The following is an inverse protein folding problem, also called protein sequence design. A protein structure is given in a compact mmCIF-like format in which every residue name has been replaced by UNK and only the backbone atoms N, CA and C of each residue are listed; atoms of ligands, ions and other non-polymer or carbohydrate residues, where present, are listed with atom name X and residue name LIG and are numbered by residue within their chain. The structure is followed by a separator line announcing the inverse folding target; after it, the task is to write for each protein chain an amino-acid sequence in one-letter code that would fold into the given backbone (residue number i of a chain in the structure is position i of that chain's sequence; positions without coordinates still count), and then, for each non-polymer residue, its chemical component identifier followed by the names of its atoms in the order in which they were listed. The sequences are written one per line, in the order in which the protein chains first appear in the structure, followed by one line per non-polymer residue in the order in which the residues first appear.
data_IF_039723086457
#
_entry.id   IF_039723086457
#
_cell.length_a   1.000
_cell.length_b   1.000
_cell.length_c   1.000
_cell.angle_alpha   90.00
_cell.angle_beta   90.00
_cell.angle_gamma   90.00
#
_symmetry.space_group_name_H-M   'P 1'
#
loop_
_entity.id
_entity.type
_entity.pdbx_description
1 polymer ?
#
# COMPACT_ATOMS: atom_id res chain seq x y z
N UNK A 1 -16.42 37.13 13.64
CA UNK A 1 -16.24 36.16 13.89
C UNK A 1 -15.56 35.15 12.75
N UNK A 2 -15.82 35.18 11.53
CA UNK A 2 -15.09 34.93 10.32
C UNK A 2 -13.47 35.48 10.58
N UNK A 3 -13.47 36.22 11.05
CA UNK A 3 -11.77 37.18 10.66
C UNK A 3 -11.04 36.56 11.40
N UNK A 4 -11.82 36.47 13.11
CA UNK A 4 -10.81 35.97 14.46
C UNK A 4 -10.34 34.29 13.93
N UNK A 5 -11.28 33.60 12.99
CA UNK A 5 -11.23 32.41 12.94
C UNK A 5 -9.82 32.18 11.77
N UNK A 6 -10.13 33.01 10.78
CA UNK A 6 -9.37 32.99 10.10
C UNK A 6 -7.86 32.95 10.42
N UNK A 7 -7.80 34.30 11.57
CA UNK A 7 -6.82 34.62 11.85
C UNK A 7 -5.72 32.89 12.58
N UNK A 8 -7.15 32.75 13.60
CA UNK A 8 -6.50 31.38 14.63
C UNK A 8 -6.44 30.25 13.45
N UNK A 9 -6.59 30.44 12.91
CA UNK A 9 -6.26 28.84 12.01
C UNK A 9 -5.02 29.31 11.33
N UNK A 10 -4.82 30.80 10.70
CA UNK A 10 -3.80 31.01 10.03
C UNK A 10 -2.01 31.12 11.12
N UNK A 11 -2.64 31.25 12.12
CA UNK A 11 -1.65 31.56 13.12
C UNK A 11 -1.17 29.82 13.82
N UNK A 12 -1.41 28.55 13.40
CA UNK A 12 -1.52 27.46 13.57
C UNK A 12 0.20 27.20 13.07
N UNK A 13 1.53 26.73 13.37
CA UNK A 13 2.57 26.27 12.89
C UNK A 13 1.63 25.30 12.01
N UNK A 14 1.05 24.61 12.23
CA UNK A 14 0.40 23.03 11.56
C UNK A 14 -0.20 23.53 9.94
N UNK A 15 -1.05 24.49 10.01
CA UNK A 15 -1.65 24.93 8.84
C UNK A 15 -0.97 25.76 7.64
N UNK A 16 -0.19 26.56 8.67
CA UNK A 16 1.09 26.95 8.07
C UNK A 16 1.88 26.21 7.04
N UNK A 17 2.13 24.70 7.65
CA UNK A 17 3.18 23.88 6.96
C UNK A 17 2.18 23.55 5.86
N UNK A 18 0.71 23.43 6.13
CA UNK A 18 0.46 22.17 5.08
C UNK A 18 0.23 23.36 4.08
N UNK A 19 -0.58 24.77 4.07
CA UNK A 19 -0.12 25.91 3.03
C UNK A 19 0.46 25.88 2.46
N UNK A 20 1.77 25.80 2.75
CA UNK A 20 3.12 25.85 2.18
C UNK A 20 3.44 24.84 1.44
N UNK A 21 3.24 23.75 2.05
CA UNK A 21 2.95 22.23 1.25
C UNK A 21 2.01 22.22 -0.09
N UNK A 22 0.96 22.97 0.18
CA UNK A 22 -0.24 23.22 -0.95
C UNK A 22 0.47 24.10 -2.06
N UNK A 23 0.48 24.62 -1.52
CA UNK A 23 1.36 26.26 -2.37
C UNK A 23 2.58 25.54 -3.32
N UNK A 24 3.32 24.49 -2.95
CA UNK A 24 4.89 24.21 -3.15
C UNK A 24 4.20 22.89 -4.35
N UNK A 25 3.29 22.30 -4.30
CA UNK A 25 2.78 21.34 -5.09
C UNK A 25 2.11 22.07 -6.05
N UNK A 26 1.28 22.73 -5.58
CA UNK A 26 0.41 23.67 -7.16
C UNK A 26 1.65 24.48 -7.74
N UNK A 27 2.28 25.39 -7.59
CA UNK A 27 3.74 25.62 -8.21
C UNK A 27 4.22 24.66 -8.76
N UNK A 28 4.84 23.09 -8.38
CA UNK A 28 4.65 22.05 -9.55
C UNK A 28 4.15 21.36 -10.68
N UNK A 29 3.11 22.18 -10.24
CA UNK A 29 1.72 21.76 -11.51
C UNK A 29 1.59 22.88 -12.25
N UNK A 30 2.15 23.86 -11.86
CA UNK A 30 2.41 24.61 -13.50
C UNK A 30 1.06 25.46 -13.39
N UNK A 31 0.62 25.81 -12.26
CA UNK A 31 -0.85 26.90 -12.36
C UNK A 31 -0.39 28.01 -11.59
N UNK A 32 -0.05 28.84 -12.66
CA UNK A 32 0.46 30.11 -12.18
C UNK A 32 -0.79 30.79 -11.96
N UNK A 33 -1.00 31.23 -10.78
CA UNK A 33 -1.67 32.79 -10.30
C UNK A 33 -2.45 32.51 -9.15
N UNK A 34 -2.02 33.10 -7.90
CA UNK A 34 -2.53 33.77 -7.16
C UNK A 34 -1.34 34.35 -6.12
N UNK A 35 -0.55 35.71 -6.24
CA UNK A 35 0.06 36.12 -5.12
C UNK A 35 -0.95 37.20 -3.93
N UNK A 36 -0.79 35.63 -2.74
CA UNK A 36 -1.65 36.65 -1.31
C UNK A 36 -0.17 37.44 -0.73
N UNK A 37 -0.43 38.74 -0.57
CA UNK A 37 0.77 39.26 0.43
C UNK A 37 0.67 39.06 1.00
N UNK A 38 2.00 38.11 2.13
CA UNK A 38 1.89 38.23 3.26
C UNK A 38 3.38 39.14 3.94
N UNK A 39 2.61 39.91 4.79
CA UNK A 39 3.72 41.01 5.40
C UNK A 39 5.07 40.27 6.54
N UNK A 40 5.91 40.80 5.95
CA UNK A 40 6.97 40.96 6.15
C UNK A 40 7.23 41.33 7.90
N UNK A 41 6.08 41.47 9.12
CA UNK A 41 6.64 41.55 10.49
C UNK A 41 7.26 40.56 11.04
N UNK A 42 8.65 40.68 11.23
CA UNK A 42 9.42 40.29 12.39
C UNK A 42 9.18 40.22 13.29
N UNK A 43 8.88 38.89 13.66
CA UNK A 43 8.57 38.62 15.08
C UNK A 43 9.27 37.56 15.63
N UNK A 44 10.83 38.05 15.98
CA UNK A 44 11.68 37.58 16.81
C UNK A 44 11.27 37.13 18.16
N UNK A 45 11.55 35.84 17.64
CA UNK A 45 10.81 34.26 18.64
C UNK A 45 12.15 33.93 19.62
N UNK A 46 13.00 33.77 20.61
CA UNK A 46 14.15 33.52 21.19
C UNK A 46 14.30 31.75 20.57
N UNK A 47 15.93 31.33 20.12
CA UNK A 47 15.94 30.06 20.03
C UNK A 47 15.86 29.22 21.21
N UNK A 48 14.80 29.20 21.73
CA UNK A 48 14.74 28.21 23.21
C UNK A 48 13.87 27.00 23.00
N UNK A 49 13.43 26.71 22.37
CA UNK A 49 12.29 25.91 22.37
C UNK A 49 12.31 24.59 21.33
N UNK A 50 13.43 24.47 20.22
CA UNK A 50 13.80 23.34 19.66
C UNK A 50 14.37 22.03 20.50
N UNK A 51 14.47 21.84 21.53
CA UNK A 51 14.57 20.79 22.40
C UNK A 51 13.64 20.21 22.41
N UNK A 52 13.58 18.72 22.57
CA UNK A 52 12.43 17.36 22.62
C UNK A 52 11.50 17.27 20.91
N UNK A 53 12.23 17.03 20.31
CA UNK A 53 11.65 16.13 19.06
C UNK A 53 12.50 14.83 18.65
N UNK A 54 12.69 13.84 20.11
CA UNK A 54 13.14 12.62 19.70
C UNK A 54 13.19 12.20 18.26
N UNK A 55 14.19 12.04 17.89
CA UNK A 55 14.38 10.79 16.27
C UNK A 55 13.45 9.76 16.29
N UNK A 56 11.80 9.91 15.95
CA UNK A 56 11.45 8.93 15.09
C UNK A 56 12.40 8.68 13.96
N UNK A 57 12.70 8.19 13.50
CA UNK A 57 13.31 7.63 11.74
C UNK A 57 11.66 8.00 11.08
N UNK A 58 11.75 9.13 10.44
CA UNK A 58 10.61 9.49 9.67
C UNK A 58 9.94 8.05 8.99
N UNK A 59 9.35 8.09 8.81
CA UNK A 59 8.16 6.86 8.08
C UNK A 59 8.91 7.03 6.04
N UNK A 60 9.52 8.09 5.92
CA UNK A 60 10.07 8.36 4.38
C UNK A 60 11.00 7.72 4.40
N UNK A 61 11.86 7.97 5.42
CA UNK A 61 13.36 7.13 5.50
C UNK A 61 13.60 5.73 5.54
N UNK A 62 12.41 5.37 6.55
CA UNK A 62 11.99 3.87 6.31
C UNK A 62 11.49 3.28 5.01
N UNK A 63 10.81 3.90 4.54
CA UNK A 63 10.40 3.16 3.19
C UNK A 63 11.49 3.77 2.09
N UNK A 64 12.44 4.29 1.97
CA UNK A 64 13.31 4.60 1.24
C UNK A 64 14.30 3.70 1.72
N UNK A 65 14.85 3.19 2.60
CA UNK A 65 15.37 2.02 2.75
C UNK A 65 15.06 0.65 2.12
N UNK A 66 13.55 0.37 2.07
CA UNK A 66 13.17 -0.53 1.56
C UNK A 66 11.99 -0.37 0.39
N UNK A 67 12.34 0.36 -0.47
CA UNK A 67 11.46 0.86 -1.17
C UNK A 67 11.26 -0.07 -2.47
N UNK A 68 11.85 -0.79 -2.47
CA UNK A 68 11.92 -2.06 -3.48
C UNK A 68 10.65 -3.29 -3.32
N UNK A 69 10.17 -3.08 -1.82
CA UNK A 69 9.02 -4.04 -1.31
C UNK A 69 7.96 -3.25 -1.42
N UNK A 70 7.88 -1.63 -1.49
CA UNK A 70 6.76 -0.69 -1.83
C UNK A 70 6.36 -0.91 -3.07
N UNK A 71 7.21 -1.03 -3.75
CA UNK A 71 7.04 -1.26 -5.63
C UNK A 71 6.41 -2.58 -5.71
N UNK A 72 6.78 -3.23 -4.91
CA UNK A 72 6.40 -4.91 -5.25
C UNK A 72 4.93 -5.08 -4.92
N UNK A 73 4.85 -4.38 -3.62
CA UNK A 73 3.09 -4.16 -3.09
C UNK A 73 2.49 -3.96 -4.12
N UNK A 74 3.04 -2.89 -4.41
CA UNK A 74 2.04 -1.89 -5.78
C UNK A 74 1.44 -2.38 -7.24
N UNK A 75 2.65 -3.10 -7.28
CA UNK A 75 2.02 -4.01 -8.80
C UNK A 75 1.61 -5.36 -8.33
N UNK A 76 1.53 -5.77 -7.08
CA UNK A 76 1.12 -6.85 -6.46
C UNK A 76 -0.79 -6.44 -6.29
N UNK A 77 -0.39 -5.37 -5.79
CA UNK A 77 -2.10 -4.70 -5.78
C UNK A 77 -2.86 -4.16 -7.50
N UNK A 78 -1.97 -3.78 -7.84
CA UNK A 78 -2.25 -3.89 -9.61
C UNK A 78 -2.67 -5.21 -10.43
N UNK A 79 -1.50 -5.87 -9.69
CA UNK A 79 -1.85 -7.30 -10.82
C UNK A 79 -3.20 -8.23 -9.60
N UNK A 80 -3.40 -7.88 -8.62
CA UNK A 80 -4.91 -8.51 -8.16
C UNK A 80 -6.02 -7.85 -8.58
N UNK A 81 -5.84 -6.40 -9.01
CA UNK A 81 -6.97 -5.68 -9.32
C UNK A 81 -8.04 -6.70 -10.62
N UNK A 82 -6.54 -6.63 -11.65
CA UNK A 82 -6.50 -7.11 -12.90
C UNK A 82 -6.75 -8.35 -12.91
N UNK A 83 -6.57 -9.64 -12.03
CA UNK A 83 -7.02 -10.26 -12.37
C UNK A 83 -8.35 -10.85 -11.54
N UNK A 84 -8.51 -10.26 -10.83
CA UNK A 84 -10.25 -9.90 -10.12
C UNK A 84 -11.12 -9.04 -11.31
N UNK A 85 -10.84 -8.44 -12.26
CA UNK A 85 -11.56 -8.06 -13.75
C UNK A 85 -11.80 -8.95 -14.07
N UNK A 86 -10.19 -9.77 -14.78
CA UNK A 86 -9.97 -10.90 -15.96
C UNK A 86 -11.03 -12.27 -15.41
N UNK A 87 -10.76 -12.92 -14.27
CA UNK A 87 -11.69 -13.89 -13.64
C UNK A 87 -13.18 -13.98 -13.91
N UNK A 88 -14.27 -12.46 -13.11
CA UNK A 88 -15.05 -12.19 -13.62
C UNK A 88 -15.42 -11.99 -14.68
N UNK A 89 -14.96 -11.71 -16.02
CA UNK A 89 -14.58 -11.68 -17.47
C UNK A 89 -15.10 -12.85 -18.15
N UNK A 90 -14.16 -13.83 -17.59
CA UNK A 90 -13.79 -15.24 -18.52
C UNK A 90 -15.08 -15.99 -17.51
N UNK A 91 -15.05 -16.44 -16.47
CA UNK A 91 -16.17 -16.83 -15.81
C UNK A 91 -17.32 -16.51 -16.30
N UNK A 92 -17.66 -15.64 -16.49
CA UNK A 92 -19.17 -14.95 -16.96
C UNK A 92 -19.59 -16.31 -18.10
N UNK A 93 -18.92 -16.54 -19.14
CA UNK A 93 -19.33 -17.22 -19.98
C UNK A 93 -19.07 -18.62 -20.06
N UNK A 94 -19.31 -19.04 -18.26
CA UNK A 94 -19.65 -20.48 -18.10
C UNK A 94 -20.92 -20.85 -18.37
N UNK A 95 -21.15 -21.82 -19.03
CA UNK A 95 -22.76 -22.23 -18.94
C UNK A 95 -23.37 -23.16 -17.46
N UNK A 96 -22.78 -23.68 -17.15
CA UNK A 96 -23.05 -24.38 -15.88
C UNK A 96 -22.68 -23.26 -15.08
N UNK A 97 -24.19 -23.17 -14.12
CA UNK A 97 -24.25 -22.66 -12.82
C UNK A 97 -23.18 -22.95 -11.35
N UNK A 98 -23.22 -24.47 -11.65
CA UNK A 98 -22.17 -25.18 -10.64
C UNK A 98 -20.83 -24.69 -11.22
N UNK A 99 -20.17 -25.10 -12.00
CA UNK A 99 -18.91 -24.89 -12.40
C UNK A 99 -18.62 -23.49 -12.33
N UNK A 100 -19.00 -22.35 -12.60
CA UNK A 100 -19.29 -21.17 -11.95
C UNK A 100 -18.62 -20.74 -10.99
N UNK A 101 -19.85 -21.02 -10.31
CA UNK A 101 -19.70 -20.55 -8.53
C UNK A 101 -18.74 -21.42 -8.11
N UNK A 102 -17.96 -22.47 -8.41
CA UNK A 102 -16.99 -23.41 -7.89
C UNK A 102 -15.91 -22.53 -8.32
N UNK A 103 -15.73 -22.27 -9.75
CA UNK A 103 -14.62 -21.49 -10.27
C UNK A 103 -14.38 -20.02 -9.54
N UNK A 104 -15.42 -19.42 -9.23
CA UNK A 104 -15.19 -18.41 -8.84
C UNK A 104 -15.08 -18.50 -7.22
N UNK A 105 -15.49 -19.23 -6.47
CA UNK A 105 -15.03 -19.44 -5.14
C UNK A 105 -13.58 -19.16 -4.91
N UNK A 106 -12.81 -19.94 -5.66
CA UNK A 106 -11.04 -20.38 -5.96
C UNK A 106 -10.51 -18.85 -6.29
N UNK A 107 -11.14 -18.27 -7.60
CA UNK A 107 -11.02 -17.13 -7.83
C UNK A 107 -10.77 -15.85 -6.42
N UNK A 108 -12.38 -15.70 -6.03
CA UNK A 108 -12.38 -15.14 -4.70
C UNK A 108 -11.67 -15.45 -3.82
N UNK A 109 -11.08 -16.35 -3.62
CA UNK A 109 -10.17 -17.27 -2.68
C UNK A 109 -8.78 -16.54 -2.74
N UNK A 110 -8.19 -16.56 -3.94
CA UNK A 110 -6.99 -16.22 -4.91
C UNK A 110 -7.01 -15.06 -4.74
N UNK A 111 -7.82 -13.99 -5.16
CA UNK A 111 -7.78 -12.57 -4.79
C UNK A 111 -7.74 -12.17 -3.73
N UNK A 112 -8.55 -12.31 -2.72
CA UNK A 112 -8.44 -12.25 -1.36
C UNK A 112 -6.38 -12.46 -0.78
N UNK A 113 -5.91 -13.59 -1.04
CA UNK A 113 -5.05 -13.83 -0.69
C UNK A 113 -4.09 -13.15 -1.57
N UNK A 114 -4.16 -12.54 -2.81
CA UNK A 114 -3.11 -12.00 -3.19
C UNK A 114 -3.03 -9.91 -2.76
N UNK A 115 -4.34 -9.75 -2.51
CA UNK A 115 -4.55 -7.88 -2.05
C UNK A 115 -3.86 -8.31 -0.64
N UNK A 116 -4.13 -8.95 0.38
CA UNK A 116 -3.88 -9.37 1.59
C UNK A 116 -2.30 -9.36 1.71
N UNK A 117 -1.71 -10.57 0.92
CA UNK A 117 0.13 -10.07 1.03
C UNK A 117 0.69 -8.98 0.21
N UNK A 118 0.25 -8.20 -0.62
CA UNK A 118 0.56 -7.15 -0.91
C UNK A 118 0.28 -5.89 0.05
N UNK A 119 -0.88 -5.86 0.44
CA UNK A 119 -0.73 -5.01 1.61
C UNK A 119 0.41 -5.57 2.68
N UNK A 120 0.25 -6.52 3.27
CA UNK A 120 1.69 -7.03 4.24
C UNK A 120 2.77 -6.64 3.63
N UNK A 121 3.23 -6.48 2.07
CA UNK A 121 4.36 -6.22 1.55
C UNK A 121 4.49 -4.77 1.68
N UNK A 122 3.72 -4.01 2.04
CA UNK A 122 3.75 -2.52 1.96
C UNK A 122 4.01 -2.15 3.24
N UNK A 123 4.28 -3.01 4.03
CA UNK A 123 4.41 -2.84 5.67
C UNK A 123 5.72 -3.63 5.72
N UNK A 124 6.19 -4.21 4.92
CA UNK A 124 7.93 -5.01 4.71
C UNK A 124 8.81 -4.18 5.95
N UNK A 125 9.08 -3.10 5.17
CA UNK A 125 10.03 -1.80 5.94
C UNK A 125 10.10 -2.00 7.29
N UNK A 126 8.87 -2.03 8.19
CA UNK A 126 8.90 -1.67 9.59
C UNK A 126 9.38 -3.51 9.81
N UNK A 127 9.41 -4.60 9.16
CA UNK A 127 10.42 -6.03 9.79
C UNK A 127 11.67 -5.92 10.35
N UNK A 128 12.03 -6.74 11.11
CA UNK A 128 12.93 -6.89 11.30
C UNK A 128 14.07 -7.51 10.10
N UNK A 129 13.47 -8.87 9.69
CA UNK A 129 14.12 -9.13 8.68
C UNK A 129 13.59 -8.94 7.07
N UNK A 130 13.40 -7.81 6.64
CA UNK A 130 12.55 -7.68 5.52
C UNK A 130 12.51 -8.72 4.72
N UNK A 131 13.75 -8.95 3.54
CA UNK A 131 14.27 -9.83 3.22
C UNK A 131 13.75 -11.13 3.13
N UNK A 132 13.90 -12.02 4.34
CA UNK A 132 13.74 -13.14 4.13
C UNK A 132 12.07 -12.87 4.66
N UNK A 133 11.12 -12.19 5.03
CA UNK A 133 10.12 -12.26 4.71
C UNK A 133 9.61 -11.79 3.66
N UNK A 134 9.77 -10.68 3.29
CA UNK A 134 9.67 -10.13 1.93
C UNK A 134 9.75 -11.24 1.00
N UNK A 135 11.01 -12.26 0.64
CA UNK A 135 10.97 -12.48 -0.32
C UNK A 135 9.51 -14.09 -0.16
N UNK A 136 9.83 -14.87 1.35
CA UNK A 136 8.66 -15.90 1.37
C UNK A 136 7.15 -15.12 1.33
N UNK A 137 6.81 -14.18 1.49
CA UNK A 137 5.77 -13.51 1.19
C UNK A 137 5.52 -13.45 -0.20
N UNK A 138 6.86 -12.85 -1.43
CA UNK A 138 6.27 -12.92 -2.31
C UNK A 138 6.16 -13.87 -2.96
N UNK A 139 7.36 -15.17 -3.09
CA UNK A 139 6.90 -16.41 -3.54
C UNK A 139 5.50 -17.25 -2.95
N UNK A 140 5.29 -17.53 -2.23
CA UNK A 140 3.96 -17.84 -1.01
C UNK A 140 2.38 -17.26 -1.88
N UNK A 141 3.15 -15.58 -2.00
CA UNK A 141 1.82 -15.08 -2.51
C UNK A 141 1.76 -16.03 -4.26
N UNK A 142 2.57 -15.87 -4.94
CA UNK A 142 2.53 -16.34 -6.46
C UNK A 142 2.60 -17.84 -6.31
N UNK A 143 2.72 -18.29 -5.66
CA UNK A 143 2.67 -19.68 -5.59
C UNK A 143 0.88 -20.03 -5.38
N UNK A 144 0.71 -19.57 -4.09
CA UNK A 144 -0.87 -19.85 -3.78
C UNK A 144 -1.73 -19.19 -4.61
N UNK A 145 -1.99 -17.65 -4.30
CA UNK A 145 -2.73 -17.61 -5.76
C UNK A 145 -2.35 -17.69 -6.91
N UNK A 146 -1.39 -17.97 -7.56
CA UNK A 146 -1.26 -18.36 -8.89
C UNK A 146 -1.93 -19.39 -9.02
N UNK A 147 -1.80 -20.55 -8.48
CA UNK A 147 -2.30 -21.95 -8.00
C UNK A 147 -3.78 -21.59 -8.49
N UNK A 148 -4.59 -21.07 -7.61
CA UNK A 148 -5.52 -21.18 -7.27
C UNK A 148 -6.49 -19.82 -8.58
N UNK A 149 -5.23 -19.11 -9.00
CA UNK A 149 -6.06 -18.38 -10.47
C UNK A 149 -6.27 -19.39 -11.61
N UNK A 150 -5.04 -20.35 -11.80
CA UNK A 150 -5.11 -21.37 -12.68
C UNK A 150 -5.84 -22.58 -12.44
N UNK A 151 -6.23 -22.97 -11.31
CA UNK A 151 -7.43 -23.50 -10.69
C UNK A 151 -8.78 -22.82 -10.80
N UNK A 152 -8.82 -21.82 -10.97
CA UNK A 152 -10.30 -21.09 -11.21
C UNK A 152 -10.10 -20.87 -12.88
N UNK A 153 -9.44 -20.56 -13.39
CA UNK A 153 -9.46 -20.54 -15.37
C UNK A 153 -9.90 -21.62 -15.89
N UNK A 154 -9.20 -22.73 -15.40
CA UNK A 154 -8.56 -24.20 -16.40
C UNK A 154 -9.50 -25.38 -15.59
N UNK A 155 -9.92 -24.88 -14.35
CA UNK A 155 -10.99 -26.18 -13.30
C UNK A 155 -9.98 -27.48 -13.45
N UNK A 156 -8.46 -27.40 -13.60
CA UNK A 156 -7.85 -28.45 -13.25
C UNK A 156 -7.00 -28.54 -11.62
N UNK A 157 -6.52 -29.57 -11.50
CA UNK A 157 -6.55 -29.89 -10.25
C UNK A 157 -5.12 -29.91 -9.91
N UNK A 158 -4.30 -30.50 -10.89
CA UNK A 158 -2.98 -30.61 -11.01
C UNK A 158 -2.01 -29.52 -10.13
N UNK A 159 -2.00 -28.60 -10.12
CA UNK A 159 -2.03 -27.17 -9.34
C UNK A 159 -2.13 -27.18 -7.94
N UNK A 160 -2.36 -27.92 -7.46
CA UNK A 160 -3.50 -27.97 -5.71
C UNK A 160 -1.99 -27.95 -4.82
N UNK A 161 -1.21 -29.08 -5.35
CA UNK A 161 0.30 -28.89 -4.09
C UNK A 161 0.88 -27.62 -4.65
N UNK A 162 1.65 -26.89 -5.16
CA UNK A 162 1.93 -25.70 -5.07
C UNK A 162 1.27 -24.76 -4.36
N UNK A 163 0.29 -25.18 -4.16
CA UNK A 163 -1.14 -24.20 -3.46
C UNK A 163 -0.76 -24.25 -2.17
N UNK A 164 -0.45 -25.75 -1.59
CA UNK A 164 -0.46 -25.81 -0.21
C UNK A 164 0.52 -25.64 0.20
N UNK A 165 2.19 -25.80 -0.71
CA UNK A 165 3.14 -25.56 -0.52
C UNK A 165 3.38 -23.60 -0.25
N UNK A 166 2.56 -23.12 -1.49
CA UNK A 166 2.82 -21.52 -0.82
C UNK A 166 1.87 -21.22 -0.07
N UNK A 167 0.56 -21.40 0.74
CA UNK A 167 0.31 -21.70 2.01
C UNK A 167 1.23 -21.82 3.43
N UNK A 168 2.07 -22.72 3.00
CA UNK A 168 2.95 -22.85 4.14
C UNK A 168 4.39 -21.65 3.58
N UNK A 169 4.74 -21.54 2.99
CA UNK A 169 5.62 -20.25 2.51
C UNK A 169 5.30 -19.15 3.21
N UNK A 170 3.80 -18.75 3.14
CA UNK A 170 3.25 -17.60 4.08
C UNK A 170 2.74 -17.85 5.20
N UNK A 171 2.56 -19.05 5.93
CA UNK A 171 2.94 -18.91 7.01
C UNK A 171 3.73 -18.66 7.51
N UNK A 172 5.23 -19.42 7.28
CA UNK A 172 6.55 -18.80 7.75
C UNK A 172 6.96 -17.59 7.94
N UNK A 173 6.21 -17.26 6.55
CA UNK A 173 6.26 -15.11 6.16
C UNK A 173 5.92 -14.37 7.56
N UNK A 174 4.69 -15.36 7.43
CA UNK A 174 3.59 -14.22 9.07
C UNK A 174 4.54 -14.71 10.25
N UNK A 175 4.73 -15.63 10.28
CA UNK A 175 5.72 -16.49 11.54
C UNK A 175 7.00 -15.80 11.64
N UNK A 176 8.09 -15.47 11.01
CA UNK A 176 9.09 -14.49 10.48
C UNK A 176 9.02 -13.15 10.99
N UNK A 177 7.88 -12.52 10.79
CA UNK A 177 7.51 -11.17 11.15
C UNK A 177 8.01 -11.12 13.21
N UNK A 178 7.24 -12.25 13.73
CA UNK A 178 7.54 -12.47 15.24
C UNK A 178 9.14 -12.37 15.63
N UNK A 179 10.05 -12.81 14.51
CA UNK A 179 11.59 -12.45 14.73
C UNK A 179 12.21 -11.15 14.75
#
# INVERSE_FOLDING_TARGET
MAETLHYLILRNPSSQIVIASANAVLESIGLENWKIPVDDSIVSLPPSAQSYVHSHSSLYCLAGCHYHFMRLAGIGGASAIFMSAYCKYVLRDIESIREQLDSQAFADVANRIHFLHSFALMAMPLAHYPFLTGTLMITGTLAFSGSMYYRALTGEKWMQPYATMGGFCLMAAWLSLVL
#
